data_IF_033065575084
#
_entry.id   IF_033065575084
#
_cell.length_a   1.000
_cell.length_b   1.000
_cell.length_c   1.000
_cell.angle_alpha   90.00
_cell.angle_beta   90.00
_cell.angle_gamma   90.00
#
_symmetry.space_group_name_H-M   'P 1'
#
loop_
_entity.id
_entity.type
_entity.pdbx_description
1 polymer ?
#
# COMPACT_ATOMS: atom_id res chain seq x y z
N UNK A 1 27.94 -12.75 -12.87
CA UNK A 1 27.78 -11.21 -13.87
C UNK A 1 26.96 -10.28 -12.37
N UNK A 2 27.83 -9.70 -11.73
CA UNK A 2 26.68 -8.70 -10.66
C UNK A 2 26.97 -7.50 -11.59
N UNK A 3 25.14 -7.29 -11.97
CA UNK A 3 24.84 -5.92 -12.45
C UNK A 3 25.35 -4.63 -11.78
N UNK A 4 25.94 -4.15 -12.09
CA UNK A 4 26.14 -2.74 -11.25
C UNK A 4 25.24 -1.99 -10.83
N UNK A 5 25.00 -1.57 -9.97
CA UNK A 5 23.14 -1.22 -8.89
C UNK A 5 23.00 0.13 -9.81
N UNK A 6 23.99 0.72 -10.01
CA UNK A 6 23.37 2.19 -10.86
C UNK A 6 23.61 2.16 -12.33
N UNK A 7 23.00 1.47 -13.17
CA UNK A 7 23.36 1.65 -14.80
C UNK A 7 22.35 2.40 -15.40
N UNK A 8 20.73 2.59 -14.96
CA UNK A 8 19.83 3.54 -15.94
C UNK A 8 19.12 4.19 -14.89
N UNK A 9 18.49 5.24 -16.05
CA UNK A 9 17.56 6.12 -15.31
C UNK A 9 16.61 6.01 -14.25
N UNK A 10 15.82 4.50 -14.10
CA UNK A 10 15.20 4.30 -13.36
C UNK A 10 15.90 4.10 -12.43
N UNK A 11 17.47 3.65 -11.97
CA UNK A 11 17.59 3.70 -10.48
C UNK A 11 17.62 4.54 -10.24
N UNK A 12 18.14 6.01 -10.59
CA UNK A 12 18.38 7.28 -9.95
C UNK A 12 16.62 7.86 -9.40
N UNK A 13 15.58 7.28 -10.42
CA UNK A 13 14.12 8.09 -9.69
C UNK A 13 14.25 6.90 -8.07
N UNK A 14 14.27 5.41 -8.44
CA UNK A 14 14.23 4.75 -7.26
C UNK A 14 14.96 5.16 -6.27
N UNK A 15 15.86 5.67 -5.80
CA UNK A 15 16.93 6.27 -4.81
C UNK A 15 15.94 8.05 -4.73
N UNK A 16 15.29 8.39 -5.37
CA UNK A 16 14.73 9.62 -5.50
C UNK A 16 13.28 9.30 -4.49
N UNK A 17 12.52 8.16 -4.66
CA UNK A 17 11.50 7.86 -4.40
C UNK A 17 11.63 7.36 -2.65
N UNK A 18 12.82 6.77 -2.56
CA UNK A 18 12.88 6.04 -1.18
C UNK A 18 13.59 7.24 -0.19
N UNK A 19 14.72 8.23 -1.16
CA UNK A 19 14.59 9.56 -0.74
C UNK A 19 13.52 10.47 0.19
N UNK A 20 11.96 10.52 -0.84
CA UNK A 20 10.96 11.47 -0.34
C UNK A 20 10.30 10.25 0.70
N UNK A 21 10.13 9.35 0.40
CA UNK A 21 9.37 8.60 1.28
C UNK A 21 10.13 8.54 2.99
N UNK A 22 11.60 8.88 3.10
CA UNK A 22 12.34 8.62 4.59
C UNK A 22 12.38 10.44 5.00
N UNK A 23 11.97 11.25 3.67
CA UNK A 23 11.46 12.18 4.24
C UNK A 23 10.36 12.42 4.55
N UNK A 24 9.13 12.14 3.91
CA UNK A 24 7.99 12.28 4.83
C UNK A 24 7.36 11.54 5.71
N UNK A 25 8.27 10.42 5.79
CA UNK A 25 7.99 9.81 7.00
C UNK A 25 8.79 10.36 8.30
N UNK A 26 9.65 11.10 8.28
CA UNK A 26 10.70 12.06 9.03
C UNK A 26 9.50 13.37 9.35
N UNK A 27 9.11 14.23 8.33
CA UNK A 27 8.46 15.40 8.48
C UNK A 27 7.70 14.62 8.97
N UNK A 28 6.51 13.31 9.06
CA UNK A 28 5.39 13.17 9.58
C UNK A 28 5.47 12.73 11.14
N UNK A 29 6.64 12.25 11.74
CA UNK A 29 7.56 11.74 12.96
C UNK A 29 8.28 13.19 13.58
N UNK A 30 8.69 13.84 13.01
CA UNK A 30 8.87 15.04 13.42
C UNK A 30 7.50 16.24 13.95
N UNK A 31 6.45 16.35 12.91
CA UNK A 31 5.35 16.39 13.17
C UNK A 31 4.57 16.12 14.86
N UNK A 32 4.66 15.47 14.71
CA UNK A 32 4.12 14.19 15.85
C UNK A 32 4.56 14.57 17.36
N UNK A 33 6.01 15.04 17.31
CA UNK A 33 7.53 14.79 17.91
C UNK A 33 6.63 16.61 18.77
N UNK A 34 6.94 16.90 17.81
CA UNK A 34 6.79 18.71 18.27
C UNK A 34 5.38 18.85 19.37
N UNK A 35 4.16 18.29 18.56
CA UNK A 35 2.54 18.65 18.93
C UNK A 35 2.76 17.44 20.56
N UNK A 36 3.94 16.81 20.59
CA UNK A 36 3.48 15.72 21.66
C UNK A 36 2.56 14.76 21.45
N UNK A 37 2.48 14.64 20.36
CA UNK A 37 1.36 13.41 20.15
C UNK A 37 1.70 12.55 19.60
N UNK A 38 2.80 11.86 19.97
CA UNK A 38 3.75 10.36 19.91
C UNK A 38 2.63 9.72 20.59
N UNK A 39 1.46 8.62 20.19
CA UNK A 39 0.44 8.16 20.73
C UNK A 39 1.25 7.08 21.63
N UNK A 40 1.60 7.38 22.66
CA UNK A 40 2.74 6.74 23.67
C UNK A 40 1.92 5.25 23.77
N UNK A 41 0.75 5.24 23.20
CA UNK A 41 -0.03 3.66 23.48
C UNK A 41 -1.43 4.36 22.50
N UNK A 42 -0.66 3.04 21.20
CA UNK A 42 -1.73 2.70 20.03
C UNK A 42 -2.66 2.09 20.70
N UNK A 43 -3.90 1.99 20.33
CA UNK A 43 -5.31 0.95 20.81
C UNK A 43 -4.70 -0.34 19.79
N UNK A 44 -4.97 -0.92 20.11
CA UNK A 44 -4.72 -2.66 19.60
C UNK A 44 -5.59 -2.56 18.23
N UNK A 45 -6.50 -1.29 18.71
CA UNK A 45 -8.28 -1.26 17.58
C UNK A 45 -7.75 -0.69 16.27
N UNK A 46 -6.84 0.34 16.97
CA UNK A 46 -6.55 1.39 15.56
C UNK A 46 -5.22 0.62 14.89
N UNK A 47 -4.19 -0.09 15.73
CA UNK A 47 -3.40 -0.87 14.73
C UNK A 47 -4.02 -1.67 13.68
N UNK A 48 -5.15 -2.41 14.25
CA UNK A 48 -5.96 -3.45 13.58
C UNK A 48 -6.78 -3.19 12.07
N UNK A 49 -6.91 -1.35 12.57
CA UNK A 49 -7.90 -0.86 11.52
C UNK A 49 -6.92 -0.25 10.43
N UNK A 50 -5.70 0.69 10.94
CA UNK A 50 -4.49 0.54 9.87
C UNK A 50 -4.15 -0.33 9.41
N UNK A 51 -4.30 -1.32 9.52
CA UNK A 51 -3.86 -2.51 9.25
C UNK A 51 -4.51 -3.30 7.54
N UNK A 52 -6.19 -3.22 8.60
CA UNK A 52 -6.72 -3.66 7.35
C UNK A 52 -7.31 -2.53 6.46
N UNK A 53 -6.70 -1.29 6.33
CA UNK A 53 -7.31 -0.23 5.48
C UNK A 53 -5.93 -0.55 4.69
N UNK A 54 -4.77 -0.62 5.10
CA UNK A 54 -3.84 -1.21 4.53
C UNK A 54 -3.66 -2.29 2.96
N UNK A 55 -4.17 -3.07 3.82
CA UNK A 55 -4.68 -4.53 3.26
C UNK A 55 -6.12 -3.87 2.11
N UNK A 56 -6.77 -3.20 2.27
CA UNK A 56 -7.56 -3.02 1.25
C UNK A 56 -6.74 -2.17 -0.08
N UNK A 57 -6.41 -1.23 0.67
CA UNK A 57 -5.69 -0.14 -0.44
C UNK A 57 -4.59 -0.55 -0.92
N UNK A 58 -3.60 -1.68 -1.04
CA UNK A 58 -2.78 -2.48 -1.50
C UNK A 58 -3.44 -3.59 -2.25
N UNK A 59 -4.41 -3.66 -1.99
CA UNK A 59 -5.57 -4.81 -3.10
C UNK A 59 -5.80 -3.79 -4.38
N UNK A 60 -6.33 -2.46 -3.54
CA UNK A 60 -6.74 -1.86 -4.78
C UNK A 60 -6.24 -1.37 -5.90
N UNK A 61 -4.88 -1.25 -5.62
CA UNK A 61 -3.86 -0.60 -6.36
C UNK A 61 -3.05 -1.77 -6.69
N UNK A 62 -2.71 -2.52 -6.64
CA UNK A 62 -1.81 -3.48 -7.07
C UNK A 62 -3.04 -4.61 -7.59
N UNK A 63 -3.91 -5.29 -7.35
CA UNK A 63 -4.40 -6.36 -8.10
C UNK A 63 -6.01 -5.89 -8.25
N UNK A 64 -7.07 -4.70 -7.88
CA UNK A 64 -8.14 -4.68 -8.88
C UNK A 64 -7.88 -3.97 -10.15
N UNK A 65 -9.38 -4.45 -10.95
CA UNK A 65 -9.57 -4.19 -12.23
C UNK A 65 -9.60 -2.13 -11.98
N UNK A 66 -10.24 -1.75 -11.06
CA UNK A 66 -10.48 0.02 -11.70
C UNK A 66 -9.43 0.56 -11.13
N UNK A 67 -8.32 0.35 -10.96
CA UNK A 67 -6.75 0.80 -11.09
C UNK A 67 -6.28 0.71 -12.11
N UNK A 68 -6.73 -0.27 -12.95
CA UNK A 68 -5.82 -0.91 -14.37
C UNK A 68 -5.76 0.35 -15.57
N UNK A 69 -6.26 1.12 -15.82
CA UNK A 69 -6.14 2.05 -16.17
C UNK A 69 -5.22 3.04 -15.93
N UNK A 70 -4.55 2.92 -14.52
CA UNK A 70 -3.33 3.92 -13.85
C UNK A 70 -2.27 2.96 -14.47
N UNK A 71 -2.32 1.61 -14.09
CA UNK A 71 -1.19 0.77 -14.56
C UNK A 71 -0.85 0.42 -15.78
N UNK A 72 -1.83 0.81 -16.60
CA UNK A 72 -2.01 0.50 -18.61
C UNK A 72 -1.02 1.97 -18.89
N UNK A 73 -1.38 3.24 -17.81
CA UNK A 73 -0.86 4.59 -18.66
C UNK A 73 0.56 4.53 -18.25
N UNK A 74 0.77 4.01 -16.86
CA UNK A 74 2.18 4.51 -16.52
C UNK A 74 3.03 3.34 -17.05
N UNK A 75 2.24 2.21 -17.56
CA UNK A 75 3.17 1.43 -17.98
C UNK A 75 3.42 1.61 -19.66
N UNK A 76 2.60 2.32 -20.02
CA UNK A 76 2.46 2.68 -21.75
C UNK A 76 3.38 4.45 -21.78
N UNK A 77 3.91 4.91 -20.40
CA UNK A 77 4.84 6.09 -20.61
C UNK A 77 6.69 5.06 -20.98
N UNK A 78 6.77 5.80 -21.50
CA UNK A 78 7.93 5.95 -22.20
C UNK A 78 9.62 7.06 -21.27
N UNK A 79 9.33 7.04 -20.38
CA UNK A 79 10.06 7.96 -19.42
C UNK A 79 9.91 7.00 -17.98
N UNK A 80 11.64 7.45 -17.66
CA UNK A 80 12.18 6.60 -16.60
C UNK A 80 11.05 6.73 -15.30
N UNK A 81 10.14 8.32 -15.01
CA UNK A 81 9.45 8.24 -14.02
C UNK A 81 8.36 7.30 -13.99
N UNK A 82 7.37 7.12 -15.15
CA UNK A 82 6.22 6.32 -15.58
C UNK A 82 6.55 4.80 -15.28
N UNK A 83 7.74 4.39 -15.50
CA UNK A 83 8.39 2.95 -15.26
C UNK A 83 8.66 2.82 -13.85
N UNK A 84 9.23 3.44 -12.81
CA UNK A 84 9.25 3.33 -11.17
C UNK A 84 7.82 3.39 -10.55
N UNK A 85 7.02 4.64 -11.05
CA UNK A 85 5.54 4.56 -10.59
C UNK A 85 4.94 3.70 -11.13
N UNK A 86 4.69 2.51 -12.13
CA UNK A 86 4.56 1.08 -12.77
C UNK A 86 4.73 0.36 -11.49
N UNK A 87 6.40 0.10 -11.59
CA UNK A 87 7.31 -1.01 -10.50
C UNK A 87 6.43 -0.48 -8.75
N UNK A 88 6.13 0.93 -8.24
CA UNK A 88 5.86 0.64 -7.35
C UNK A 88 4.16 0.31 -7.28
N UNK A 89 3.47 0.27 -8.32
CA UNK A 89 2.03 0.34 -8.28
C UNK A 89 1.74 -1.82 -8.21
N UNK A 90 2.81 -2.40 -9.20
CA UNK A 90 2.98 -3.69 -9.82
C UNK A 90 3.07 -4.27 -8.03
N UNK A 91 4.31 -3.83 -7.57
CA UNK A 91 5.06 -4.59 -6.24
C UNK A 91 4.37 -4.05 -5.37
N UNK A 92 3.31 -5.45 -4.48
CA UNK A 92 2.79 -5.08 -3.38
C UNK A 92 3.44 -4.35 -2.08
N UNK A 93 4.15 -5.38 -2.07
CA UNK A 93 5.43 -4.72 -0.56
C UNK A 93 5.48 -2.83 -0.71
N UNK A 94 5.79 -2.44 -1.82
CA UNK A 94 6.00 -1.15 -2.39
C UNK A 94 5.02 -0.31 -1.67
N UNK A 95 4.27 -0.86 -2.43
CA UNK A 95 2.47 0.04 -2.47
C UNK A 95 1.83 -0.10 -1.06
N UNK A 96 2.55 -1.20 -0.30
CA UNK A 96 2.07 -1.24 1.06
C UNK A 96 2.90 -0.26 1.68
N UNK A 97 3.92 -0.49 1.71
CA UNK A 97 4.81 0.75 2.50
C UNK A 97 4.25 2.36 2.20
N UNK A 98 4.51 2.85 1.27
CA UNK A 98 3.56 3.59 0.58
C UNK A 98 2.38 3.85 1.46
N UNK A 99 1.31 3.19 1.04
CA UNK A 99 -0.08 3.24 1.73
C UNK A 99 -0.34 3.21 3.07
N UNK A 100 0.60 2.44 4.00
CA UNK A 100 0.92 3.07 5.43
C UNK A 100 0.90 4.06 5.53
N UNK A 101 2.21 4.53 5.33
CA UNK A 101 2.66 6.23 5.71
C UNK A 101 1.56 7.19 4.88
N UNK A 102 0.75 6.76 3.71
CA UNK A 102 -0.12 7.89 3.12
C UNK A 102 -1.70 7.82 4.27
N UNK A 103 -1.92 6.31 5.18
CA UNK A 103 -3.13 6.21 5.52
C UNK A 103 -2.70 6.62 7.07
N UNK A 104 -1.92 6.89 7.54
CA UNK A 104 -0.75 7.57 8.88
C UNK A 104 -1.00 8.41 9.10
N UNK A 105 -0.50 9.17 7.74
CA UNK A 105 -0.46 10.70 7.21
C UNK A 105 -1.82 11.20 7.65
N UNK A 106 -2.63 11.03 6.92
CA UNK A 106 -4.12 10.74 6.95
C UNK A 106 -4.63 11.13 8.11
N UNK A 107 -4.57 10.32 8.75
CA UNK A 107 -5.24 9.67 10.33
C UNK A 107 -4.76 10.86 11.47
N UNK A 108 -3.65 11.06 11.35
CA UNK A 108 -2.95 12.16 12.27
C UNK A 108 -3.23 13.73 11.87
N UNK A 109 -2.97 14.02 10.33
CA UNK A 109 -3.00 15.06 9.66
C UNK A 109 -4.17 15.61 9.59
N UNK A 110 -5.72 15.13 9.46
CA UNK A 110 -6.84 15.51 9.17
C UNK A 110 -7.64 14.82 9.98
N UNK A 111 -8.76 15.97 10.52
CA UNK A 111 -9.58 15.43 11.30
C UNK A 111 -11.05 14.44 10.61
N UNK A 112 -10.59 14.56 9.15
CA UNK A 112 -11.84 13.79 8.63
C UNK A 112 -10.86 12.11 8.42
N UNK A 113 -9.73 12.41 8.60
CA UNK A 113 -8.83 10.82 8.16
C UNK A 113 -9.08 9.66 8.79
N UNK A 114 -10.17 9.37 10.15
CA UNK A 114 -10.45 8.41 11.10
C UNK A 114 -11.57 7.73 10.53
N UNK A 115 -12.83 8.55 9.66
CA UNK A 115 -13.62 8.14 8.73
C UNK A 115 -13.46 7.20 7.80
N UNK A 116 -11.62 8.00 6.70
CA UNK A 116 -11.69 7.41 5.41
C UNK A 116 -10.89 6.00 5.98
N UNK A 117 -10.27 6.01 6.94
CA UNK A 117 -9.49 5.12 7.40
C UNK A 117 -10.78 3.88 7.35
N UNK A 118 -11.29 3.73 8.86
CA UNK A 118 -12.64 3.03 8.93
C UNK A 118 -13.42 2.88 8.02
N UNK A 119 -13.65 3.50 6.52
CA UNK A 119 -14.15 3.00 5.79
C UNK A 119 -13.36 2.29 5.08
N UNK A 120 -12.05 2.11 4.65
CA UNK A 120 -11.18 1.01 4.12
C UNK A 120 -10.92 -0.08 4.59
N UNK A 121 -11.01 0.31 6.38
CA UNK A 121 -10.52 -0.88 7.37
C UNK A 121 -12.10 -1.72 7.02
N UNK A 122 -13.25 -1.77 7.15
CA UNK A 122 -14.92 -2.41 6.53
C UNK A 122 -14.51 -3.11 5.28
N UNK A 123 -14.10 -2.33 4.43
CA UNK A 123 -13.96 -2.83 2.96
C UNK A 123 -13.19 -3.93 2.60
N UNK A 124 -12.04 -3.50 3.64
CA UNK A 124 -10.97 -4.54 3.77
C UNK A 124 -10.92 -5.90 4.61
N UNK A 125 -11.94 -5.89 5.79
CA UNK A 125 -12.07 -6.68 6.18
C UNK A 125 -13.38 -7.79 5.59
N UNK A 126 -14.44 -7.01 4.62
CA UNK A 126 -14.61 -7.73 3.83
C UNK A 126 -14.38 -8.75 2.85
N UNK A 127 -13.38 -7.98 2.42
CA UNK A 127 -12.01 -8.48 1.17
C UNK A 127 -11.71 -9.57 1.91
N UNK A 128 -11.38 -9.65 3.01
CA UNK A 128 -10.54 -10.58 3.69
C UNK A 128 -11.27 -11.95 4.10
N UNK A 129 -12.44 -11.74 4.60
CA UNK A 129 -13.29 -12.78 4.56
C UNK A 129 -13.83 -13.13 3.27
N UNK A 130 -13.77 -12.61 2.21
CA UNK A 130 -13.60 -13.36 1.20
C UNK A 130 -12.92 -14.10 0.38
N UNK A 131 -11.54 -13.62 0.57
CA UNK A 131 -10.59 -14.23 0.03
C UNK A 131 -10.35 -15.69 0.83
N UNK A 132 -10.24 -15.91 2.21
CA UNK A 132 -10.63 -17.05 3.15
C UNK A 132 -11.29 -17.55 2.84
N UNK A 133 -12.83 -17.85 2.49
CA UNK A 133 -13.95 -18.34 2.13
C UNK A 133 -13.42 -19.20 0.94
N UNK A 134 -12.74 -18.05 -0.18
CA UNK A 134 -12.09 -18.49 -1.46
C UNK A 134 -11.36 -19.70 -1.14
N UNK A 135 -10.91 -19.56 -0.02
CA UNK A 135 -9.13 -20.09 0.15
C UNK A 135 -9.53 -21.78 0.86
N UNK A 136 -10.94 -21.55 1.28
CA UNK A 136 -11.41 -22.84 2.01
C UNK A 136 -12.46 -23.72 1.06
N UNK A 137 -12.97 -22.63 -0.19
CA UNK A 137 -14.30 -23.44 -1.51
C UNK A 137 -13.50 -24.30 -2.20
N UNK A 138 -12.35 -23.60 -3.06
CA UNK A 138 -11.12 -23.94 -3.79
C UNK A 138 -10.41 -25.90 -3.75
N UNK A 139 -10.08 -26.05 -2.64
CA UNK A 139 -9.87 -27.54 -1.98
C UNK A 139 -11.05 -28.61 -2.25
N UNK A 140 -12.10 -27.85 -1.78
CA UNK A 140 -13.66 -28.95 -2.60
C UNK A 140 -13.51 -29.11 -3.66
N UNK A 141 -13.61 -28.12 -4.67
CA UNK A 141 -13.87 -28.46 -6.08
C UNK A 141 -12.99 -29.64 -6.68
N UNK A 142 -11.65 -29.08 -6.34
CA UNK A 142 -10.38 -30.39 -6.81
C UNK A 142 -10.47 -31.66 -6.55
N UNK A 143 -11.58 -31.59 -5.18
CA UNK A 143 -11.99 -32.68 -4.76
C UNK A 143 -12.39 -33.89 -5.86
N UNK A 144 -13.78 -32.92 -5.52
CA UNK A 144 -15.01 -33.38 -6.86
C UNK A 144 -14.46 -33.69 -7.98
N UNK A 145 -14.16 -32.65 -8.65
CA UNK A 145 -13.47 -32.76 -10.38
C UNK A 145 -12.56 -34.02 -10.21
N UNK A 146 -12.01 -35.04 -9.46
CA UNK A 146 -11.14 -36.00 -10.12
C UNK A 146 -11.73 -36.96 -9.55
N UNK A 147 -13.31 -37.17 -9.14
CA UNK A 147 -13.76 -38.44 -9.40
C UNK A 147 -14.73 -38.45 -10.43
#
# INVERSE_FOLDING_TARGET
MGRPFFKTAEDVWNGIFTLIFLLLFGALAFRLHIEGGLPRRIAPFDFFLLSLATFRLIRLLTYDKITNFIRAYFGSIDHPFGRTVFELLICPWCSGVWSALFLLALFTLFSFGWLFVLLLAIAGLASFIQVIINGLIRPTEKATLKK
#
